data_IF_403502540857
#
_entry.id   IF_403502540857
#
_cell.length_a   1.000
_cell.length_b   1.000
_cell.length_c   1.000
_cell.angle_alpha   90.00
_cell.angle_beta   90.00
_cell.angle_gamma   90.00
#
_symmetry.space_group_name_H-M   'P 1'
#
loop_
_entity.id
_entity.type
_entity.pdbx_description
1 polymer ?
#
# COMPACT_ATOMS: atom_id res chain seq x y z
N UNK A 1 -18.72 10.67 26.38
CA UNK A 1 -19.32 9.63 26.30
C UNK A 1 -19.83 10.13 24.63
N UNK A 2 -19.98 11.13 24.06
CA UNK A 2 -20.82 11.63 22.74
C UNK A 2 -19.76 11.05 21.18
N UNK A 3 -18.67 10.65 21.42
CA UNK A 3 -17.41 10.02 20.32
C UNK A 3 -18.03 8.49 20.40
N UNK A 4 -18.17 8.10 21.29
CA UNK A 4 -18.01 6.57 21.37
C UNK A 4 -19.38 5.50 20.69
N UNK A 5 -20.59 6.60 20.71
CA UNK A 5 -21.90 6.66 20.21
C UNK A 5 -21.36 6.66 18.49
N UNK A 6 -21.20 8.11 18.03
CA UNK A 6 -20.90 8.00 16.70
C UNK A 6 -19.96 7.23 15.61
N UNK A 7 -18.71 6.64 16.77
CA UNK A 7 -17.59 5.69 16.29
C UNK A 7 -18.66 4.34 15.96
N UNK A 8 -19.50 4.04 16.75
CA UNK A 8 -20.52 2.69 16.58
C UNK A 8 -21.30 2.80 15.55
N UNK A 9 -21.96 4.02 15.16
CA UNK A 9 -23.39 4.26 14.35
C UNK A 9 -22.25 3.94 13.14
N UNK A 10 -21.05 5.12 12.70
CA UNK A 10 -20.28 5.17 11.49
C UNK A 10 -19.81 3.60 11.24
N UNK A 11 -19.59 2.54 11.70
CA UNK A 11 -19.32 1.14 12.46
C UNK A 11 -20.68 0.43 11.18
N UNK A 12 -21.55 0.82 12.49
CA UNK A 12 -22.88 -0.24 11.72
C UNK A 12 -23.16 0.53 10.58
N UNK A 13 -23.28 1.89 10.00
CA UNK A 13 -23.53 1.81 8.90
C UNK A 13 -22.90 1.70 7.72
N UNK A 14 -21.81 1.74 7.74
CA UNK A 14 -20.87 1.17 6.69
C UNK A 14 -21.29 -0.31 6.12
N UNK A 15 -21.32 -0.88 7.62
CA UNK A 15 -21.14 -2.70 7.30
C UNK A 15 -22.55 -2.65 6.70
N UNK A 16 -23.29 -2.17 7.09
CA UNK A 16 -25.05 -2.22 5.98
C UNK A 16 -25.02 -1.83 5.08
N UNK A 17 -24.09 -0.79 4.81
CA UNK A 17 -24.13 -0.35 3.12
C UNK A 17 -23.49 -1.24 2.60
N UNK A 18 -22.39 -1.89 2.94
CA UNK A 18 -21.61 -2.88 2.43
C UNK A 18 -22.45 -4.53 2.24
N UNK A 19 -23.32 -4.60 3.62
CA UNK A 19 -23.98 -5.98 3.38
C UNK A 19 -25.11 -5.19 1.74
N UNK A 20 -25.86 -4.32 1.92
CA UNK A 20 -26.97 -3.89 0.81
C UNK A 20 -26.23 -3.85 -0.41
N UNK A 21 -24.76 -3.34 -0.62
CA UNK A 21 -24.01 -3.06 -2.25
C UNK A 21 -23.44 -4.87 -2.39
N UNK A 22 -23.65 -6.11 -1.24
CA UNK A 22 -23.31 -7.46 -1.84
C UNK A 22 -24.59 -8.08 -2.04
N UNK A 23 -25.66 -7.48 -1.52
CA UNK A 23 -27.14 -7.97 -1.83
C UNK A 23 -27.29 -7.76 -3.43
N UNK A 24 -27.28 -6.23 -3.81
CA UNK A 24 -27.53 -5.70 -5.21
C UNK A 24 -26.66 -6.29 -6.03
N UNK A 25 -25.60 -6.58 -6.25
CA UNK A 25 -24.73 -7.45 -7.06
C UNK A 25 -25.30 -8.84 -7.04
N UNK A 26 -25.62 -9.62 -6.18
CA UNK A 26 -26.23 -10.86 -6.59
C UNK A 26 -27.27 -10.77 -6.68
N UNK A 27 -28.66 -10.24 -7.21
CA UNK A 27 -29.72 -9.41 -7.56
C UNK A 27 -29.37 -9.57 -8.84
N UNK A 28 -28.34 -8.78 -9.51
CA UNK A 28 -28.32 -8.15 -10.83
C UNK A 28 -27.58 -9.31 -11.50
N UNK A 29 -26.84 -10.34 -10.74
CA UNK A 29 -26.35 -11.04 -11.95
C UNK A 29 -27.42 -12.23 -11.84
N UNK A 30 -28.13 -12.71 -11.28
CA UNK A 30 -29.34 -13.23 -11.29
C UNK A 30 -30.49 -12.75 -12.57
N UNK A 31 -30.48 -11.81 -13.00
CA UNK A 31 -31.35 -10.92 -13.68
C UNK A 31 -30.40 -11.76 -15.48
N UNK A 32 -29.66 -12.24 -15.55
CA UNK A 32 -28.42 -12.00 -16.75
C UNK A 32 -28.71 -13.96 -17.14
N UNK A 33 -29.18 -14.72 -16.12
CA UNK A 33 -29.25 -16.56 -16.45
C UNK A 33 -30.45 -16.48 -16.56
N UNK A 34 -31.10 -16.43 -17.59
CA UNK A 34 -32.30 -17.07 -18.05
C UNK A 34 -32.96 -17.70 -17.67
N UNK A 35 -34.11 -18.00 -16.83
CA UNK A 35 -34.22 -19.23 -15.85
C UNK A 35 -34.22 -20.78 -15.86
N UNK A 36 -33.24 -21.34 -14.70
CA UNK A 36 -33.10 -22.87 -15.73
C UNK A 36 -34.60 -23.92 -15.48
N UNK A 37 -34.35 -24.88 -16.50
CA UNK A 37 -35.41 -25.91 -16.90
C UNK A 37 -35.64 -26.59 -15.99
N UNK A 38 -36.44 -26.86 -15.29
CA UNK A 38 -36.71 -28.61 -14.42
C UNK A 38 -37.34 -29.49 -15.62
N UNK A 39 -36.49 -30.72 -15.91
CA UNK A 39 -37.32 -31.74 -16.81
C UNK A 39 -37.87 -32.83 -15.25
N UNK A 40 -38.68 -33.18 -15.69
CA UNK A 40 -39.26 -34.32 -14.92
C UNK A 40 -38.59 -35.45 -15.36
N UNK A 41 -38.38 -36.47 -14.51
CA UNK A 41 -37.23 -37.52 -14.34
C UNK A 41 -38.38 -39.05 -14.98
N UNK A 42 -38.83 -38.44 -15.59
CA UNK A 42 -39.67 -40.08 -16.38
C UNK A 42 -38.69 -40.76 -16.89
N UNK A 43 -37.41 -39.95 -17.76
CA UNK A 43 -36.15 -40.96 -18.15
C UNK A 43 -35.71 -41.97 -17.02
N UNK A 44 -35.95 -41.81 -15.75
CA UNK A 44 -34.68 -42.66 -15.24
C UNK A 44 -35.52 -43.76 -14.18
N UNK A 45 -36.35 -44.63 -14.76
CA UNK A 45 -36.70 -45.79 -13.97
C UNK A 45 -36.36 -46.93 -14.70
N UNK A 46 -35.06 -48.25 -14.65
CA UNK A 46 -35.33 -49.26 -15.06
C UNK A 46 -36.62 -49.89 -14.57
N UNK A 47 -37.77 -50.19 -15.73
CA UNK A 47 -38.54 -51.72 -15.63
C UNK A 47 -39.26 -52.38 -14.55
N UNK A 48 -39.85 -51.56 -14.76
CA UNK A 48 -40.90 -52.16 -12.92
C UNK A 48 -42.62 -51.90 -13.45
N UNK A 49 -42.62 -51.27 -14.77
CA UNK A 49 -43.89 -51.64 -15.03
C UNK A 49 -44.76 -52.72 -15.17
N UNK A 50 -44.39 -53.80 -14.72
CA UNK A 50 -44.46 -55.44 -15.40
C UNK A 50 -45.23 -56.13 -13.82
N UNK A 51 -45.41 -54.84 -12.38
CA UNK A 51 -45.27 -55.40 -11.56
C UNK A 51 -46.58 -54.71 -10.88
N UNK A 52 -47.39 -53.72 -11.09
CA UNK A 52 -48.49 -53.35 -11.00
C UNK A 52 -49.67 -52.71 -11.61
N UNK A 53 -49.40 -52.73 -13.02
CA UNK A 53 -50.65 -52.88 -13.41
C UNK A 53 -50.66 -53.68 -14.61
N UNK A 54 -52.38 -54.14 -15.04
CA UNK A 54 -52.79 -55.20 -16.01
C UNK A 54 -52.60 -54.59 -17.34
N UNK A 55 -52.85 -55.63 -18.47
CA UNK A 55 -52.93 -55.29 -19.71
C UNK A 55 -53.32 -54.10 -20.38
N UNK A 56 -52.15 -53.05 -20.39
CA UNK A 56 -52.05 -51.92 -21.46
C UNK A 56 -52.91 -51.98 -22.66
N UNK A 57 -54.26 -51.72 -22.40
CA UNK A 57 -55.24 -51.57 -23.85
C UNK A 57 -55.49 -49.59 -23.85
N UNK A 58 -54.99 -49.26 -23.55
CA UNK A 58 -55.16 -47.89 -23.71
C UNK A 58 -54.02 -47.34 -24.43
N UNK A 59 -54.08 -46.55 -25.05
CA UNK A 59 -53.12 -45.21 -25.97
C UNK A 59 -52.80 -44.64 -24.95
N UNK A 60 -51.95 -44.82 -24.44
CA UNK A 60 -51.43 -44.05 -23.18
C UNK A 60 -50.19 -43.40 -24.29
N UNK A 61 -49.83 -42.12 -24.53
CA UNK A 61 -48.46 -41.43 -25.22
C UNK A 61 -47.96 -41.07 -24.11
N UNK A 62 -47.15 -42.29 -23.76
CA UNK A 62 -45.84 -41.98 -22.56
C UNK A 62 -44.80 -40.78 -22.91
N UNK A 63 -44.76 -39.64 -24.76
CA UNK A 63 -43.99 -38.99 -24.68
C UNK A 63 -44.50 -37.51 -24.74
N UNK A 64 -46.07 -37.68 -24.52
CA UNK A 64 -46.36 -35.70 -24.53
C UNK A 64 -46.29 -35.97 -22.23
N UNK A 65 -44.89 -35.62 -22.19
CA UNK A 65 -44.98 -34.90 -20.92
C UNK A 65 -45.25 -33.27 -21.05
N UNK A 66 -45.45 -32.61 -20.06
CA UNK A 66 -45.73 -31.15 -19.77
C UNK A 66 -44.23 -30.71 -20.17
N UNK A 67 -43.93 -30.16 -21.43
CA UNK A 67 -42.49 -29.15 -21.69
C UNK A 67 -42.00 -28.57 -20.49
N UNK A 68 -40.94 -28.18 -20.91
CA UNK A 68 -40.01 -27.76 -19.62
C UNK A 68 -40.39 -26.12 -19.39
N UNK A 69 -41.12 -26.31 -17.77
CA UNK A 69 -41.47 -25.02 -17.88
C UNK A 69 -40.80 -23.81 -16.95
N UNK A 70 -40.15 -23.09 -17.11
CA UNK A 70 -39.71 -22.09 -16.48
C UNK A 70 -40.08 -21.53 -15.60
N UNK A 71 -39.81 -21.65 -14.33
CA UNK A 71 -40.03 -21.65 -13.12
C UNK A 71 -39.09 -20.27 -12.68
N UNK A 72 -39.51 -19.43 -11.70
CA UNK A 72 -39.17 -18.11 -11.49
C UNK A 72 -38.31 -18.41 -9.65
N UNK A 73 -36.76 -18.11 -9.40
CA UNK A 73 -36.25 -18.06 -8.21
C UNK A 73 -36.84 -18.40 -6.80
N UNK A 74 -37.92 -17.28 -6.73
CA UNK A 74 -38.93 -17.49 -6.16
C UNK A 74 -39.79 -18.77 -5.42
N UNK A 75 -39.90 -19.66 -6.72
CA UNK A 75 -40.74 -20.54 -6.42
C UNK A 75 -39.49 -21.54 -6.45
N UNK A 76 -38.64 -21.61 -6.22
CA UNK A 76 -37.44 -22.73 -5.77
C UNK A 76 -37.57 -23.29 -4.44
N UNK A 77 -37.80 -24.61 -4.62
CA UNK A 77 -37.87 -25.01 -3.11
C UNK A 77 -36.24 -24.07 -2.07
N UNK A 78 -37.25 -24.58 -0.69
CA UNK A 78 -36.44 -23.32 -0.02
C UNK A 78 -35.13 -23.83 0.53
N UNK A 79 -34.89 -25.61 0.70
CA UNK A 79 -34.29 -25.89 0.80
C UNK A 79 -32.86 -25.47 -0.34
N UNK A 80 -32.81 -25.70 -1.33
CA UNK A 80 -32.07 -24.72 -2.34
C UNK A 80 -31.53 -23.34 -2.54
N UNK A 81 -32.57 -22.23 -1.59
CA UNK A 81 -32.32 -20.87 -1.47
C UNK A 81 -31.39 -20.78 -0.45
N UNK A 82 -31.57 -21.76 0.94
CA UNK A 82 -30.89 -22.01 2.26
C UNK A 82 -29.32 -22.42 1.86
N UNK A 83 -29.40 -23.20 0.95
CA UNK A 83 -28.22 -23.57 0.24
C UNK A 83 -26.92 -22.63 0.24
N UNK A 84 -27.49 -21.97 -1.00
CA UNK A 84 -26.93 -20.93 -1.67
C UNK A 84 -26.88 -19.56 -0.54
N UNK A 85 -27.91 -19.20 0.41
CA UNK A 85 -27.39 -18.14 1.51
C UNK A 85 -26.02 -18.96 2.39
N UNK A 86 -26.06 -20.01 2.27
CA UNK A 86 -24.84 -20.81 3.52
C UNK A 86 -23.38 -20.81 2.21
N UNK A 87 -23.76 -21.55 1.45
CA UNK A 87 -22.42 -20.59 0.23
C UNK A 87 -21.93 -19.21 0.28
N UNK A 88 -22.87 -18.56 0.17
CA UNK A 88 -22.20 -17.63 -0.08
C UNK A 88 -21.91 -16.31 1.47
N UNK A 89 -22.35 -16.93 2.13
CA UNK A 89 -21.61 -17.12 4.12
C UNK A 89 -20.40 -17.43 4.46
N UNK A 90 -20.45 -18.61 3.38
CA UNK A 90 -18.71 -18.96 3.57
C UNK A 90 -17.71 -18.49 2.33
N UNK A 91 -18.07 -18.19 2.06
CA UNK A 91 -17.42 -17.68 0.83
C UNK A 91 -17.37 -15.88 1.04
N UNK A 92 -17.94 -15.33 1.87
CA UNK A 92 -17.61 -13.68 2.16
C UNK A 92 -16.48 -13.90 3.88
N UNK A 93 -17.06 -14.92 4.62
CA UNK A 93 -15.98 -15.43 5.56
C UNK A 93 -14.67 -15.47 5.19
N UNK A 94 -14.29 -16.54 3.68
CA UNK A 94 -13.33 -16.57 3.28
C UNK A 94 -12.49 -15.30 2.74
N UNK A 95 -13.37 -14.61 2.32
CA UNK A 95 -12.76 -13.14 1.97
C UNK A 95 -11.86 -12.05 2.78
N UNK A 96 -13.10 -12.10 3.66
CA UNK A 96 -12.23 -11.30 5.12
C UNK A 96 -11.92 -11.84 5.93
N UNK A 97 -11.30 -12.91 6.07
CA UNK A 97 -10.36 -14.34 6.38
C UNK A 97 -9.02 -13.84 5.55
N UNK A 98 -9.07 -14.24 4.32
CA UNK A 98 -8.22 -13.52 3.43
C UNK A 98 -7.57 -11.93 3.17
N UNK A 99 -8.14 -10.97 3.89
CA UNK A 99 -8.15 -9.94 3.96
C UNK A 99 -7.56 -9.45 5.05
N UNK A 100 -7.60 -10.19 6.17
CA UNK A 100 -7.14 -10.42 7.36
C UNK A 100 -5.67 -10.59 7.64
N UNK A 101 -5.49 -11.67 6.70
CA UNK A 101 -4.02 -12.36 6.67
C UNK A 101 -3.48 -11.94 5.53
N UNK A 102 -3.64 -11.15 4.79
CA UNK A 102 -3.09 -10.12 3.78
C UNK A 102 -2.44 -9.03 4.19
N UNK A 103 -2.38 -9.01 5.48
CA UNK A 103 -1.47 -7.79 6.30
C UNK A 103 -1.94 -5.99 6.14
N UNK A 104 -3.73 -6.09 4.77
CA UNK A 104 -4.02 -4.74 4.57
C UNK A 104 -4.99 -4.33 5.02
N UNK A 105 -5.53 -5.37 6.50
CA UNK A 105 -6.29 -4.64 7.28
C UNK A 105 -4.92 -3.91 8.30
N UNK A 106 -3.98 -2.97 8.32
CA UNK A 106 -3.78 -2.37 8.99
C UNK A 106 -4.66 -1.35 9.77
N UNK A 107 -5.76 -1.44 10.49
CA UNK A 107 -6.78 -0.64 10.91
C UNK A 107 -7.93 -1.05 12.38
N UNK A 108 -6.23 -0.90 13.54
CA UNK A 108 -7.03 0.14 14.49
C UNK A 108 -5.66 0.68 14.49
N UNK A 109 -5.38 1.92 14.84
CA UNK A 109 -5.10 3.38 14.98
C UNK A 109 -4.39 3.10 16.64
N UNK A 110 -5.73 2.66 17.57
CA UNK A 110 -6.15 2.80 18.90
C UNK A 110 -5.27 1.71 19.74
N UNK A 111 -4.65 0.59 18.83
CA UNK A 111 -4.07 -0.37 19.60
C UNK A 111 -2.09 0.26 18.98
N UNK A 112 -2.04 0.47 18.47
CA UNK A 112 -0.68 0.81 18.26
C UNK A 112 -0.05 1.83 19.20
N UNK A 113 -0.57 2.76 20.10
CA UNK A 113 -0.70 3.59 21.14
C UNK A 113 -0.12 2.69 21.97
N UNK A 114 -0.44 1.77 22.69
CA UNK A 114 -0.75 0.86 23.72
C UNK A 114 0.39 0.25 23.45
N UNK A 115 0.52 -0.56 22.51
CA UNK A 115 1.87 -1.31 21.74
C UNK A 115 3.22 -0.70 21.96
N UNK A 116 3.05 0.48 21.31
CA UNK A 116 4.49 1.34 21.29
C UNK A 116 4.80 1.60 22.83
N UNK A 117 4.46 1.92 23.23
CA UNK A 117 4.90 1.78 25.14
C UNK A 117 5.63 0.45 25.57
N UNK A 118 4.96 -0.97 25.44
CA UNK A 118 5.59 -2.18 25.96
C UNK A 118 6.57 -2.22 24.91
N UNK A 119 6.30 -2.11 23.73
CA UNK A 119 7.79 -2.08 22.29
C UNK A 119 8.83 -1.07 22.87
N UNK A 120 8.79 -0.41 23.12
CA UNK A 120 9.85 0.98 23.49
C UNK A 120 10.41 0.50 25.03
N UNK A 121 10.23 -0.65 25.86
CA UNK A 121 10.42 -0.49 27.26
C UNK A 121 12.15 -1.34 27.13
N UNK A 122 12.41 -2.06 25.92
CA UNK A 122 13.92 -2.47 25.92
C UNK A 122 14.29 -0.97 25.40
N UNK A 123 15.51 -0.92 26.27
CA UNK A 123 16.20 0.34 26.32
C UNK A 123 17.21 0.62 25.04
N UNK A 124 17.85 -0.83 24.86
CA UNK A 124 18.60 -0.74 23.99
C UNK A 124 17.53 -0.33 22.05
N UNK A 125 16.29 -1.02 22.28
CA UNK A 125 15.19 -0.85 21.59
C UNK A 125 14.75 0.95 21.11
N UNK A 126 14.79 1.17 22.25
CA UNK A 126 14.53 2.80 22.42
C UNK A 126 15.86 3.47 21.92
N UNK A 127 16.82 3.62 22.58
CA UNK A 127 17.94 4.02 22.01
C UNK A 127 18.17 4.04 20.37
N UNK A 128 17.60 2.85 19.49
CA UNK A 128 17.84 2.89 18.14
C UNK A 128 16.49 3.89 17.81
N UNK A 129 15.88 3.81 18.16
CA UNK A 129 14.55 4.14 17.98
C UNK A 129 14.63 5.77 17.89
N UNK A 130 14.93 6.24 18.71
CA UNK A 130 14.87 7.63 19.42
C UNK A 130 16.36 8.50 18.53
N UNK A 131 17.30 7.56 18.31
CA UNK A 131 18.48 7.93 17.41
C UNK A 131 17.82 8.01 16.19
N UNK A 132 16.97 7.34 15.79
CA UNK A 132 16.06 7.54 14.31
C UNK A 132 15.12 8.60 14.19
N UNK A 133 14.64 9.18 15.38
CA UNK A 133 13.41 10.44 15.42
C UNK A 133 14.73 11.50 15.17
N UNK A 134 15.69 11.54 15.75
CA UNK A 134 16.25 12.76 15.81
C UNK A 134 17.38 12.90 14.51
N UNK A 135 17.40 11.42 13.55
CA UNK A 135 18.02 11.73 12.42
C UNK A 135 17.50 11.25 11.54
N UNK A 136 16.55 12.26 10.59
CA UNK A 136 15.53 11.52 9.51
C UNK A 136 16.63 11.05 8.54
N UNK A 137 16.28 9.50 8.18
CA UNK A 137 17.45 9.06 7.13
C UNK A 137 18.64 8.83 6.96
N UNK A 138 18.58 8.40 8.44
CA UNK A 138 20.15 7.79 9.12
C UNK A 138 20.32 6.62 8.54
N UNK A 139 21.44 6.27 8.18
CA UNK A 139 21.65 4.81 7.90
C UNK A 139 22.01 3.98 8.83
N UNK A 140 22.32 2.80 8.55
CA UNK A 140 22.58 1.77 9.55
C UNK A 140 24.09 1.89 10.11
N UNK A 141 25.09 2.22 9.85
CA UNK A 141 26.37 2.63 9.72
C UNK A 141 26.32 3.74 11.06
N UNK A 142 25.82 4.57 10.44
CA UNK A 142 25.52 5.80 11.22
C UNK A 142 24.59 5.60 12.78
N UNK A 143 23.97 4.98 12.94
CA UNK A 143 22.83 4.49 13.95
C UNK A 143 24.40 3.59 14.64
N UNK A 144 25.12 2.54 13.81
CA UNK A 144 25.91 1.83 15.06
C UNK A 144 26.59 2.90 15.72
N UNK A 145 27.20 3.71 14.71
CA UNK A 145 28.31 4.90 15.64
C UNK A 145 27.83 5.65 16.58
N UNK A 146 26.58 5.79 16.47
CA UNK A 146 25.57 6.81 17.89
C UNK A 146 25.15 6.16 18.89
N UNK A 147 24.68 4.53 18.57
CA UNK A 147 24.17 4.21 19.83
C UNK A 147 25.45 3.14 20.29
N UNK A 148 26.30 2.87 19.66
CA UNK A 148 27.78 2.04 20.21
C UNK A 148 27.41 0.58 20.07
N UNK A 149 26.48 0.57 19.32
CA UNK A 149 25.92 -1.44 19.04
C UNK A 149 26.86 -1.70 17.91
N UNK A 150 26.69 -3.16 17.93
CA UNK A 150 27.31 -4.34 17.08
C UNK A 150 25.93 -4.01 15.61
N UNK A 151 26.47 -4.52 14.84
CA UNK A 151 25.94 -4.34 13.48
C UNK A 151 24.43 -5.16 13.35
N UNK A 152 24.57 -6.77 13.98
CA UNK A 152 23.91 -7.83 14.46
C UNK A 152 22.77 -7.36 15.18
N UNK A 153 23.08 -6.38 16.23
CA UNK A 153 22.21 -5.68 17.31
C UNK A 153 21.57 -4.65 16.70
N UNK A 154 21.86 -3.82 15.79
CA UNK A 154 21.08 -2.52 15.30
C UNK A 154 20.23 -3.21 14.50
N UNK A 155 20.62 -4.12 13.74
CA UNK A 155 19.56 -5.10 12.52
C UNK A 155 18.85 -5.55 12.96
N UNK A 156 19.11 -6.17 14.45
CA UNK A 156 17.64 -7.01 15.03
C UNK A 156 16.48 -5.81 15.93
N UNK A 157 17.50 -4.90 16.00
CA UNK A 157 16.18 -3.86 16.73
C UNK A 157 15.65 -3.02 16.06
N UNK A 158 15.68 -2.70 14.45
CA UNK A 158 15.44 -2.36 13.35
C UNK A 158 14.70 -3.07 12.99
N UNK A 159 14.92 -4.07 12.66
CA UNK A 159 13.56 -5.26 12.08
C UNK A 159 12.63 -5.41 12.80
N UNK A 160 12.63 -5.42 14.27
CA UNK A 160 11.45 -5.69 15.02
C UNK A 160 10.96 -3.79 15.39
N UNK A 161 11.53 -2.91 14.99
CA UNK A 161 10.74 -1.50 14.58
C UNK A 161 10.26 -1.67 13.36
N UNK A 162 10.68 -2.34 12.11
CA UNK A 162 10.12 -2.28 11.29
C UNK A 162 8.61 -3.16 10.93
N UNK A 163 8.85 -4.34 11.61
CA UNK A 163 7.89 -4.78 11.94
C UNK A 163 6.30 -4.59 12.50
N UNK A 164 6.82 -4.02 13.78
CA UNK A 164 5.60 -3.10 14.60
C UNK A 164 5.12 -1.58 13.88
N UNK A 165 6.02 -1.22 12.37
CA UNK A 165 5.60 -0.03 11.10
C UNK A 165 5.43 1.29 12.48
N UNK A 166 6.80 1.34 13.33
CA UNK A 166 7.21 2.50 14.14
C UNK A 166 8.41 3.19 13.15
N UNK A 167 8.95 2.55 12.38
CA UNK A 167 10.13 3.24 11.50
C UNK A 167 9.95 2.78 10.07
N UNK A 168 9.71 3.43 9.26
CA UNK A 168 9.82 3.01 7.91
C UNK A 168 11.53 3.22 7.49
N UNK A 169 11.79 2.23 5.89
CA UNK A 169 12.89 3.07 5.22
C UNK A 169 12.41 3.18 3.71
N UNK A 170 13.69 4.19 3.38
CA UNK A 170 13.49 4.45 1.91
C UNK A 170 15.03 4.39 1.26
N UNK A 171 15.12 3.36 -0.07
CA UNK A 171 16.27 3.34 -0.56
C UNK A 171 16.40 4.35 -1.43
N UNK A 172 17.72 4.67 -1.89
CA UNK A 172 18.06 5.27 -2.42
C UNK A 172 19.79 4.55 -3.13
N UNK A 173 19.98 5.42 -4.28
CA UNK A 173 21.29 5.37 -4.78
C UNK A 173 22.50 5.09 -3.74
N UNK A 174 22.58 5.85 -2.67
CA UNK A 174 23.14 6.11 -1.60
C UNK A 174 23.14 5.26 -0.21
N UNK A 175 21.92 4.52 -0.41
CA UNK A 175 21.67 3.06 0.25
C UNK A 175 20.31 3.32 1.09
N UNK A 176 20.02 2.71 1.99
CA UNK A 176 19.06 2.63 3.16
C UNK A 176 19.10 4.29 4.15
N UNK A 177 18.44 4.82 3.75
CA UNK A 177 17.73 5.47 5.34
C UNK A 177 16.02 5.18 5.94
N UNK A 178 16.81 5.11 7.47
CA UNK A 178 15.47 4.80 8.33
C UNK A 178 15.00 6.54 8.77
N UNK A 179 13.62 6.15 8.73
CA UNK A 179 12.17 7.47 9.04
C UNK A 179 11.58 6.91 10.01
N UNK A 180 10.98 7.85 10.66
CA UNK A 180 9.55 7.83 11.78
C UNK A 180 8.77 7.34 10.65
N UNK A 181 7.74 5.99 11.12
CA UNK A 181 6.53 6.49 10.29
C UNK A 181 5.32 7.22 10.81
N UNK A 182 5.42 8.62 10.48
CA UNK A 182 4.87 9.41 10.81
C UNK A 182 4.00 10.56 9.82
N UNK A 183 3.93 10.15 8.48
CA UNK A 183 3.84 10.52 7.46
C UNK A 183 4.34 11.92 7.31
N UNK A 184 5.57 12.48 8.19
CA UNK A 184 5.99 13.77 8.29
C UNK A 184 6.79 13.81 6.56
N UNK A 185 6.92 12.98 5.95
CA UNK A 185 7.71 13.21 4.85
C UNK A 185 7.26 11.95 3.73
N UNK A 186 7.26 13.12 2.78
CA UNK A 186 6.89 12.17 1.45
C UNK A 186 7.64 11.75 0.56
N UNK A 187 7.91 10.51 -0.05
CA UNK A 187 8.52 9.40 -0.40
C UNK A 187 9.73 10.38 -0.99
N UNK A 188 9.05 11.61 -1.75
CA UNK A 188 10.40 12.39 -2.54
C UNK A 188 11.12 13.13 -1.33
N UNK A 189 10.39 13.70 -0.81
CA UNK A 189 11.17 14.62 0.46
C UNK A 189 12.10 13.93 1.07
N UNK A 190 11.97 12.32 1.35
CA UNK A 190 12.71 11.20 2.09
C UNK A 190 14.20 11.29 1.00
N UNK A 191 13.35 11.21 -0.29
CA UNK A 191 15.14 11.03 -1.16
C UNK A 191 15.74 12.35 -1.17
N UNK A 192 14.80 13.58 -0.68
CA UNK A 192 15.91 14.85 -1.23
C UNK A 192 17.13 15.18 -0.37
N UNK A 193 15.81 14.67 1.01
CA UNK A 193 16.38 14.58 2.41
C UNK A 193 18.02 13.76 2.78
N UNK A 194 17.55 13.13 1.89
CA UNK A 194 18.48 11.75 2.37
C UNK A 194 19.74 11.96 1.50
N UNK A 195 19.82 12.46 0.25
CA UNK A 195 20.94 13.08 -0.55
C UNK A 195 21.55 14.42 0.19
N UNK A 196 21.04 15.35 0.59
CA UNK A 196 20.75 16.56 1.63
C UNK A 196 21.57 16.40 2.94
N UNK A 197 21.77 15.46 3.00
CA UNK A 197 23.03 14.83 4.15
C UNK A 197 23.98 15.41 4.13
N UNK A 198 24.40 14.92 3.13
CA UNK A 198 26.02 14.86 2.04
C UNK A 198 26.04 16.95 1.80
N UNK A 199 26.95 17.22 2.24
CA UNK A 199 27.41 18.95 1.92
C UNK A 199 27.23 19.18 0.49
N UNK A 200 28.30 18.36 -0.45
CA UNK A 200 28.68 18.60 -1.66
C UNK A 200 27.68 18.65 -2.85
N UNK A 201 27.02 16.97 -2.16
CA UNK A 201 25.39 16.96 -2.81
C UNK A 201 24.57 17.41 -3.02
N UNK A 202 24.21 18.18 -1.91
CA UNK A 202 23.43 19.45 -1.15
C UNK A 202 23.54 20.43 -2.48
N UNK A 203 25.11 20.68 -2.06
CA UNK A 203 25.36 22.44 -2.93
C UNK A 203 25.29 22.09 -4.37
N UNK A 204 25.80 20.66 -4.69
CA UNK A 204 25.35 20.58 -6.49
C UNK A 204 23.52 20.71 -6.91
N UNK A 205 22.89 20.24 -5.49
CA UNK A 205 21.20 20.66 -6.02
C UNK A 205 21.29 21.56 -6.33
N UNK A 206 21.87 22.70 -5.19
CA UNK A 206 21.25 24.11 -5.05
C UNK A 206 21.61 24.89 -6.47
N UNK A 207 23.10 24.74 -6.94
CA UNK A 207 23.40 25.29 -7.69
C UNK A 207 22.99 24.70 -9.50
N UNK A 208 22.62 23.74 -9.48
CA UNK A 208 21.69 23.15 -10.94
C UNK A 208 20.48 24.10 -10.26
N UNK A 209 19.52 23.92 -9.24
CA UNK A 209 18.00 24.66 -9.54
C UNK A 209 18.24 26.31 -9.64
N UNK A 210 19.91 26.44 -8.99
CA UNK A 210 19.98 27.94 -9.31
C UNK A 210 19.99 28.31 -10.88
N UNK A 211 20.74 27.68 -11.26
CA UNK A 211 21.71 27.62 -12.66
C UNK A 211 21.11 26.04 -13.63
N UNK A 212 19.57 26.51 -14.15
CA UNK A 212 19.02 25.04 -14.76
C UNK A 212 20.15 25.26 -16.10
N UNK A 213 20.73 23.89 -16.60
CA UNK A 213 21.55 23.92 -17.64
C UNK A 213 22.82 23.82 -17.78
N UNK A 214 23.53 23.99 -16.29
CA UNK A 214 24.65 24.12 -16.18
C UNK A 214 25.27 22.84 -16.48
N UNK A 215 26.64 23.09 -16.88
CA UNK A 215 27.83 22.17 -17.66
C UNK A 215 28.21 20.91 -16.44
N UNK A 216 28.94 20.59 -16.70
CA UNK A 216 29.65 18.95 -16.05
C UNK A 216 31.09 20.22 -15.72
N UNK A 217 31.55 20.77 -16.19
CA UNK A 217 32.51 21.59 -16.49
C UNK A 217 32.77 22.97 -15.50
N UNK A 218 31.50 23.43 -15.95
CA UNK A 218 30.96 24.74 -14.72
C UNK A 218 31.11 24.47 -13.29
N UNK A 219 29.91 22.98 -13.40
CA UNK A 219 30.13 22.70 -12.47
C UNK A 219 31.11 22.40 -11.17
N UNK A 220 32.27 21.52 -11.76
CA UNK A 220 33.44 21.42 -11.61
C UNK A 220 34.17 22.49 -11.20
N UNK A 221 33.90 23.83 -12.01
CA UNK A 221 34.42 24.56 -11.32
C UNK A 221 33.93 26.04 -10.38
N UNK A 222 32.41 26.12 -10.26
CA UNK A 222 31.49 26.68 -9.20
C UNK A 222 32.25 26.00 -7.92
N UNK A 223 32.09 24.35 -8.01
CA UNK A 223 32.19 23.38 -6.63
C UNK A 223 33.62 23.09 -6.05
N UNK A 224 34.16 23.54 -7.21
CA UNK A 224 36.45 23.33 -7.05
C UNK A 224 36.67 21.88 -6.71
N UNK A 225 35.56 20.88 -7.23
CA UNK A 225 35.92 19.66 -7.11
C UNK A 225 36.45 18.96 -8.32
N UNK A 226 37.10 17.76 -8.59
CA UNK A 226 37.27 17.06 -9.61
C UNK A 226 36.53 17.09 -10.52
N UNK A 227 36.22 16.68 -11.84
CA UNK A 227 35.01 16.80 -12.44
C UNK A 227 35.33 14.47 -12.48
N UNK A 228 35.85 14.35 -12.46
CA UNK A 228 34.69 12.57 -11.54
C UNK A 228 34.09 12.21 -10.43
N UNK A 229 34.71 13.18 -9.93
CA UNK A 229 34.31 13.67 -8.33
C UNK A 229 32.60 13.61 -8.57
N UNK A 230 32.55 14.96 -9.49
CA UNK A 230 30.66 16.00 -10.09
C UNK A 230 30.13 14.64 -10.66
N UNK A 231 30.76 13.82 -11.59
CA UNK A 231 29.96 12.82 -12.12
C UNK A 231 29.69 11.88 -11.21
N UNK A 232 30.46 11.60 -10.15
CA UNK A 232 30.06 10.18 -9.24
C UNK A 232 28.47 10.86 -9.03
N UNK A 233 28.97 12.08 -7.65
CA UNK A 233 27.92 12.94 -7.54
C UNK A 233 26.00 12.89 -8.33
N UNK A 234 26.55 13.32 -9.30
CA UNK A 234 25.15 13.33 -10.78
C UNK A 234 24.96 11.83 -11.21
N UNK A 235 25.77 10.92 -10.73
CA UNK A 235 25.19 9.88 -11.48
C UNK A 235 24.11 9.38 -10.03
N UNK A 236 24.56 9.28 -8.81
CA UNK A 236 23.62 9.16 -7.84
C UNK A 236 22.33 9.34 -7.85
N UNK A 237 22.39 11.29 -8.26
CA UNK A 237 21.34 12.18 -8.08
C UNK A 237 20.46 11.88 -9.04
N UNK A 238 20.62 11.34 -10.45
CA UNK A 238 20.16 11.17 -11.95
C UNK A 238 19.57 9.61 -11.49
N UNK A 239 20.00 8.72 -10.99
CA UNK A 239 19.73 7.06 -10.71
C UNK A 239 18.77 7.14 -9.66
N UNK A 240 18.71 8.29 -8.79
CA UNK A 240 17.13 8.38 -7.54
C UNK A 240 16.08 8.87 -8.17
N UNK A 241 16.40 10.09 -9.70
CA UNK A 241 15.68 10.70 -10.16
C UNK A 241 15.48 12.38 -9.77
N UNK A 242 16.00 13.13 -8.92
CA UNK A 242 16.09 13.98 -9.04
C UNK A 242 16.70 14.77 -9.72
N UNK A 243 17.57 14.65 -11.10
CA UNK A 243 18.29 15.58 -11.91
C UNK A 243 18.22 14.21 -13.31
N UNK A 244 17.38 15.22 -14.16
CA UNK A 244 17.49 15.28 -15.52
C UNK A 244 19.02 15.57 -15.99
N UNK A 245 19.17 14.90 -17.36
CA UNK A 245 20.52 15.06 -17.91
C UNK A 245 19.96 15.32 -19.55
N UNK A 246 19.95 16.27 -20.02
CA UNK A 246 19.81 16.61 -21.39
C UNK A 246 21.76 16.69 -22.43
N UNK A 247 21.69 16.21 -23.35
CA UNK A 247 22.46 16.20 -24.69
C UNK A 247 22.40 17.01 -25.63
N UNK A 248 23.19 18.38 -25.48
CA UNK A 248 22.96 19.02 -26.53
C UNK A 248 24.23 19.22 -27.33
N UNK A 249 24.44 18.68 -28.66
CA UNK A 249 26.27 18.45 -29.10
C UNK A 249 26.87 17.36 -28.68
N UNK A 250 28.12 18.13 -28.25
CA UNK A 250 28.99 17.51 -27.32
C UNK A 250 29.11 17.79 -26.35
N UNK A 251 28.43 18.45 -25.81
CA UNK A 251 28.10 18.95 -23.77
C UNK A 251 26.89 18.39 -23.02
N UNK A 252 26.85 18.12 -22.05
CA UNK A 252 25.88 17.02 -21.38
C UNK A 252 25.58 18.69 -19.92
N UNK A 253 24.14 18.74 -20.42
CA UNK A 253 23.22 20.05 -19.39
C UNK A 253 22.35 19.20 -17.93
N UNK A 254 22.31 19.85 -17.05
CA UNK A 254 21.93 18.89 -16.00
C UNK A 254 20.82 20.09 -15.45
N UNK A 255 19.48 19.70 -15.31
CA UNK A 255 18.33 19.95 -14.80
C UNK A 255 17.79 19.16 -13.62
N UNK A 256 17.06 20.10 -12.42
CA UNK A 256 16.13 19.49 -12.08
C UNK A 256 15.17 18.54 -12.56
N UNK A 257 14.72 17.76 -12.38
CA UNK A 257 13.41 16.78 -13.12
C UNK A 257 12.16 17.49 -11.96
N UNK A 258 11.32 17.63 -13.15
CA UNK A 258 10.18 18.57 -12.44
C UNK A 258 9.24 17.69 -11.56
N UNK A 259 9.12 16.93 -11.48
CA UNK A 259 8.71 16.05 -10.39
C UNK A 259 9.35 16.42 -8.64
N UNK A 260 10.54 17.03 -8.74
CA UNK A 260 11.00 17.03 -7.63
C UNK A 260 11.83 18.31 -7.73
N UNK A 261 11.01 19.08 -8.44
CA UNK A 261 10.92 20.91 -8.19
C UNK A 261 10.71 21.53 -6.77
N UNK A 262 9.11 21.41 -6.40
CA UNK A 262 8.53 21.72 -5.22
C UNK A 262 8.74 21.18 -4.13
N UNK A 263 9.68 20.06 -3.94
CA UNK A 263 10.16 19.53 -2.81
C UNK A 263 11.68 20.05 -2.69
N UNK A 264 12.60 19.89 -3.61
CA UNK A 264 13.82 20.87 -3.54
C UNK A 264 13.40 22.31 -3.09
N UNK A 265 12.49 23.05 -3.87
CA UNK A 265 12.27 24.57 -3.00
C UNK A 265 11.80 24.92 -1.67
N UNK A 266 11.04 23.49 -1.36
CA UNK A 266 11.17 23.41 0.11
C UNK A 266 12.38 23.31 0.81
N UNK A 267 13.10 22.61 0.65
CA UNK A 267 14.39 21.90 1.29
C UNK A 267 15.10 23.38 1.29
N UNK A 268 15.31 24.13 0.03
CA UNK A 268 15.97 25.15 0.28
C UNK A 268 15.65 26.35 0.84
N UNK A 269 14.34 26.58 0.97
CA UNK A 269 12.96 27.79 1.60
C UNK A 269 12.83 27.31 2.85
N UNK A 270 13.30 26.35 4.02
CA UNK A 270 13.34 26.00 5.41
C UNK A 270 14.05 26.12 5.87
N UNK A 271 15.75 26.23 4.46
CA UNK A 271 16.86 26.75 5.36
C UNK A 271 17.01 28.16 5.77
N UNK A 272 16.38 28.96 4.97
CA UNK A 272 15.66 30.56 4.76
C UNK A 272 14.89 30.85 5.80
N UNK A 273 14.17 30.47 6.69
CA UNK A 273 13.54 30.74 7.41
C UNK A 273 14.04 30.21 9.13
N UNK A 274 15.03 28.97 8.63
CA UNK A 274 15.98 28.84 10.03
C UNK A 274 17.36 30.00 10.28
N UNK A 275 17.82 30.07 8.87
CA UNK A 275 18.69 31.57 9.06
C UNK A 275 18.21 33.01 9.28
N UNK A 276 16.71 33.42 9.10
CA UNK A 276 16.61 34.36 9.17
C UNK A 276 15.83 34.45 10.94
N UNK A 277 15.72 33.70 11.49
CA UNK A 277 15.82 33.62 12.97
C UNK A 277 17.13 33.38 13.77
N UNK A 278 18.54 33.43 13.54
CA UNK A 278 19.25 33.80 14.50
C UNK A 278 20.10 35.14 13.74
N UNK A 279 19.47 36.16 12.88
CA UNK A 279 19.77 37.45 13.29
C UNK A 279 19.84 38.28 14.61
N UNK A 280 20.49 38.23 15.86
CA UNK A 280 20.84 38.76 16.89
C UNK A 280 20.41 40.05 17.17
N UNK A 281 19.35 40.12 17.87
CA UNK A 281 18.56 41.44 18.65
C UNK A 281 20.29 41.98 19.38
N UNK A 282 20.20 42.97 18.53
CA UNK A 282 21.27 43.98 19.44
C UNK A 282 21.10 44.17 21.21
#
# INVERSE_FOLDING_TARGET
MRGRERKITLILTTGILLIIITGFIGVVSAIETGGYVVEPAYGISPDYTNIYFGDLSGDYDFLQGPGPEKIGYWELPIMIILILIVIGLISSIFYTVKLFLSGKISFIYGLSKIKKKDILENESRRKVYDTILQNPGIQLCEIEKLTGFTNKNSEYHIKKLLSYSLIVYKQTSRGKGYFQNSNTYSLKEKIVYMHSKNPTEKRIIEIIHENPGITRKELSGVIKISAPSVSWYITGLTNDNILKKERVGTRVHYYINDSFKTDISNLINEKKAVVFNYEIPS
#
